data_IF_274783394732
#
_entry.id   IF_274783394732
#
_cell.length_a   1.000
_cell.length_b   1.000
_cell.length_c   1.000
_cell.angle_alpha   90.00
_cell.angle_beta   90.00
_cell.angle_gamma   90.00
#
_symmetry.space_group_name_H-M   'P 1'
#
loop_
_entity.id
_entity.type
_entity.pdbx_description
1 polymer ?
#
# COMPACT_ATOMS: atom_id res chain seq x y z
N UNK A 1 -21.15 10.23 -15.19
CA UNK A 1 -20.78 9.25 -13.71
C UNK A 1 -20.80 7.91 -14.99
N UNK A 2 -21.55 7.94 -15.26
CA UNK A 2 -22.25 6.18 -16.00
C UNK A 2 -20.88 5.83 -16.93
N UNK A 3 -19.95 6.40 -17.69
CA UNK A 3 -18.92 6.34 -18.42
C UNK A 3 -17.66 5.53 -18.12
N UNK A 4 -17.50 6.17 -16.79
CA UNK A 4 -16.38 5.32 -15.75
C UNK A 4 -16.56 3.85 -15.09
N UNK A 5 -18.01 3.95 -15.26
CA UNK A 5 -18.90 2.76 -14.66
C UNK A 5 -18.54 1.53 -15.96
N UNK A 6 -18.93 2.00 -17.05
CA UNK A 6 -18.81 1.52 -18.69
C UNK A 6 -17.37 0.77 -18.70
N UNK A 7 -16.32 1.15 -18.60
CA UNK A 7 -15.26 1.38 -18.45
C UNK A 7 -14.64 0.05 -17.59
N UNK A 8 -14.93 -0.15 -16.16
CA UNK A 8 -14.75 -0.90 -15.29
C UNK A 8 -15.24 -2.05 -15.37
N UNK A 9 -16.66 -2.12 -15.95
CA UNK A 9 -17.45 -3.44 -16.10
C UNK A 9 -17.15 -3.96 -17.98
N UNK A 10 -16.33 -3.39 -18.44
CA UNK A 10 -15.88 -3.86 -19.98
C UNK A 10 -14.09 -4.47 -18.83
N UNK A 11 -13.74 -3.54 -18.31
CA UNK A 11 -12.32 -4.36 -17.70
C UNK A 11 -12.58 -5.91 -16.89
N UNK A 12 -14.14 -5.59 -16.30
CA UNK A 12 -14.48 -7.13 -15.35
C UNK A 12 -14.33 -7.49 -16.12
N UNK A 13 -15.62 -7.71 -17.41
CA UNK A 13 -16.05 -9.11 -18.50
C UNK A 13 -14.99 -9.59 -18.68
N UNK A 14 -13.65 -8.65 -19.80
CA UNK A 14 -12.33 -9.43 -19.76
C UNK A 14 -11.47 -10.37 -19.09
N UNK A 15 -11.41 -9.85 -17.71
CA UNK A 15 -10.70 -9.94 -16.60
C UNK A 15 -11.26 -11.67 -16.67
N UNK A 16 -12.80 -11.56 -16.23
CA UNK A 16 -13.63 -12.95 -15.96
C UNK A 16 -13.56 -13.91 -16.94
N UNK A 17 -13.65 -13.75 -17.89
CA UNK A 17 -13.71 -14.27 -19.35
C UNK A 17 -12.53 -15.16 -19.39
N UNK A 18 -11.45 -14.57 -19.00
CA UNK A 18 -9.92 -15.23 -19.03
C UNK A 18 -10.05 -15.83 -17.93
N UNK A 19 -10.41 -16.34 -16.55
CA UNK A 19 -10.59 -16.68 -15.47
C UNK A 19 -9.71 -16.21 -14.47
N UNK A 20 -10.15 -14.97 -14.56
CA UNK A 20 -9.25 -13.59 -13.15
C UNK A 20 -10.33 -13.47 -12.12
N UNK A 21 -10.36 -13.61 -10.74
CA UNK A 21 -11.58 -12.83 -10.11
C UNK A 21 -11.17 -11.32 -9.89
N UNK A 22 -12.45 -10.61 -10.25
CA UNK A 22 -12.75 -9.23 -9.87
C UNK A 22 -13.50 -8.91 -8.59
N UNK A 23 -12.82 -8.01 -8.31
CA UNK A 23 -13.53 -7.40 -7.12
C UNK A 23 -14.01 -5.51 -7.19
N UNK A 24 -14.48 -4.86 -7.44
CA UNK A 24 -14.82 -2.88 -7.90
C UNK A 24 -15.31 -2.65 -6.79
N UNK A 25 -14.77 -1.66 -6.72
CA UNK A 25 -14.75 -0.15 -6.04
C UNK A 25 -15.13 -0.75 -4.18
N UNK A 26 -13.98 -1.36 -3.94
CA UNK A 26 -13.67 -2.27 -2.85
C UNK A 26 -12.92 -1.47 -1.85
N UNK A 27 -13.44 -1.26 -0.46
CA UNK A 27 -12.46 -0.25 0.66
C UNK A 27 -11.54 -1.49 0.67
N UNK A 28 -10.16 -0.56 0.80
CA UNK A 28 -8.89 -1.51 1.41
C UNK A 28 -8.06 -0.02 2.03
N UNK A 29 -7.92 -0.80 3.34
CA UNK A 29 -7.57 0.41 4.45
C UNK A 29 -8.22 1.91 4.47
N UNK A 30 -7.91 2.93 3.90
CA UNK A 30 -8.60 4.06 3.95
C UNK A 30 -9.10 5.02 2.37
N UNK A 31 -8.68 3.54 1.78
CA UNK A 31 -9.08 3.80 0.22
C UNK A 31 -10.28 3.01 -0.43
N UNK A 32 -11.01 3.23 -1.25
CA UNK A 32 -11.65 2.87 -2.11
C UNK A 32 -10.98 2.85 -3.56
N UNK A 33 -10.19 1.20 -4.28
CA UNK A 33 -9.72 1.00 -5.04
C UNK A 33 -10.75 0.74 -6.14
N UNK A 34 -10.89 1.35 -7.40
CA UNK A 34 -11.64 0.88 -8.54
C UNK A 34 -11.89 -0.65 -8.78
N UNK A 35 -10.92 -1.35 -9.30
CA UNK A 35 -10.53 -2.83 -9.79
C UNK A 35 -9.58 -3.36 -8.72
N UNK A 36 -9.80 -4.64 -8.03
CA UNK A 36 -8.58 -5.37 -7.69
C UNK A 36 -8.96 -6.63 -8.26
N UNK A 37 -7.66 -7.16 -9.46
CA UNK A 37 -8.35 -8.56 -10.62
C UNK A 37 -7.17 -9.17 -9.63
N UNK A 38 -7.32 -10.52 -9.45
CA UNK A 38 -6.12 -11.59 -9.03
C UNK A 38 -6.70 -12.90 -9.90
N UNK A 39 -5.16 -13.66 -9.94
CA UNK A 39 -5.42 -15.17 -10.44
C UNK A 39 -4.34 -15.65 -9.77
N UNK A 40 -3.76 -17.09 -9.80
CA UNK A 40 -2.77 -18.00 -9.08
C UNK A 40 -1.87 -17.07 -8.32
N UNK A 41 -2.00 -16.29 -7.18
CA UNK A 41 -0.55 -15.44 -6.14
C UNK A 41 -0.80 -13.83 -7.24
N UNK A 42 -1.01 -13.80 -8.29
CA UNK A 42 -0.77 -12.55 -8.73
C UNK A 42 -1.80 -11.45 -8.88
N UNK A 43 -1.95 -10.31 -8.18
CA UNK A 43 -3.10 -9.15 -7.98
C UNK A 43 -2.40 -8.15 -8.68
N UNK A 44 -3.93 -7.57 -9.51
CA UNK A 44 -3.44 -6.58 -10.04
C UNK A 44 -3.70 -5.71 -9.60
N UNK A 45 -3.45 -3.62 -9.16
CA UNK A 45 -4.34 -3.24 -8.71
C UNK A 45 -4.76 -2.03 -9.79
N UNK A 46 -6.17 -2.07 -10.34
CA UNK A 46 -6.22 -1.34 -11.41
C UNK A 46 -6.82 0.11 -10.79
N UNK A 47 -6.60 0.70 -11.60
CA UNK A 47 -6.87 1.85 -11.83
C UNK A 47 -7.92 2.44 -12.98
N UNK A 48 -9.29 3.00 -13.17
CA UNK A 48 -9.55 3.41 -14.56
C UNK A 48 -9.82 4.96 -14.72
N UNK A 49 -9.51 5.52 -15.62
CA UNK A 49 -9.99 6.58 -16.20
C UNK A 49 -10.69 6.66 -17.63
N UNK A 50 -11.68 7.29 -17.07
CA UNK A 50 -12.55 7.72 -18.70
C UNK A 50 -12.40 9.26 -19.27
N UNK A 51 -10.95 9.37 -19.51
CA UNK A 51 -10.15 10.48 -20.15
C UNK A 51 -9.78 10.40 -21.07
N UNK A 52 -9.81 11.02 -22.34
CA UNK A 52 -8.75 10.96 -23.51
C UNK A 52 -7.26 10.43 -23.03
N UNK A 53 -6.78 11.17 -22.22
CA UNK A 53 -5.48 10.95 -21.79
C UNK A 53 -5.17 10.86 -20.70
N UNK A 54 -4.51 10.24 -20.23
CA UNK A 54 -4.09 9.88 -18.60
C UNK A 54 -3.31 10.72 -17.97
N UNK A 55 -3.04 11.63 -16.73
CA UNK A 55 -2.43 12.46 -16.68
C UNK A 55 -0.83 12.09 -15.87
N UNK A 56 0.14 12.72 -15.25
CA UNK A 56 1.21 12.28 -14.40
C UNK A 56 0.60 11.38 -12.81
N UNK A 57 -0.54 12.70 -12.56
CA UNK A 57 -1.40 12.24 -10.86
C UNK A 57 -2.05 11.29 -11.48
N UNK A 58 -2.21 10.43 -12.13
CA UNK A 58 -2.89 9.00 -12.31
C UNK A 58 -2.03 8.01 -12.08
N UNK A 59 -0.52 7.96 -12.36
CA UNK A 59 0.47 7.34 -12.34
C UNK A 59 0.51 7.04 -10.96
N UNK A 60 0.73 8.38 -10.52
CA UNK A 60 0.83 8.64 -9.00
C UNK A 60 -0.27 8.22 -8.01
N UNK A 61 -1.46 8.58 -8.08
CA UNK A 61 -3.00 7.93 -7.84
C UNK A 61 -2.94 6.11 -7.66
N UNK A 62 -2.67 5.80 -8.68
CA UNK A 62 -2.21 3.93 -9.13
C UNK A 62 -1.47 3.94 -8.01
N UNK A 63 0.12 4.48 -8.10
CA UNK A 63 0.89 4.07 -6.96
C UNK A 63 0.35 4.15 -5.97
N UNK A 64 -0.78 5.13 -5.36
CA UNK A 64 -1.09 5.20 -3.83
C UNK A 64 -1.85 3.96 -3.66
N UNK A 65 -2.78 3.98 -4.61
CA UNK A 65 -3.32 2.83 -4.33
C UNK A 65 -3.31 1.69 -4.28
N UNK A 66 -1.73 1.06 -5.20
CA UNK A 66 -1.34 -0.19 -4.54
C UNK A 66 -0.63 -0.37 -3.36
N UNK A 67 0.07 0.73 -2.68
CA UNK A 67 0.56 0.88 -1.62
C UNK A 67 -0.32 0.81 -0.25
N UNK A 68 -1.37 1.36 -0.76
CA UNK A 68 -2.18 0.82 0.56
C UNK A 68 -3.19 -0.61 0.08
N UNK A 69 -3.19 -0.87 -0.95
CA UNK A 69 -3.63 -2.61 -1.13
C UNK A 69 -2.62 -3.58 -0.32
N UNK A 70 -1.01 -3.47 -0.25
CA UNK A 70 -0.19 -3.91 0.57
C UNK A 70 -0.28 -4.00 1.57
N UNK A 71 -0.36 -2.45 2.45
CA UNK A 71 -0.81 -2.26 3.93
C UNK A 71 -1.79 -2.90 4.77
N UNK A 72 -3.11 -3.04 3.63
CA UNK A 72 -4.02 -3.71 3.91
C UNK A 72 -3.89 -4.65 4.09
N UNK A 73 -3.31 -5.73 3.13
CA UNK A 73 -2.57 -7.24 3.12
C UNK A 73 -1.51 -7.36 4.44
N UNK A 74 -1.11 -6.55 4.51
CA UNK A 74 0.26 -6.88 5.91
C UNK A 74 -0.92 -7.01 7.08
N UNK A 75 -1.71 -5.28 7.57
CA UNK A 75 -2.27 -5.19 8.55
C UNK A 75 -3.46 -6.20 8.68
N UNK A 76 -4.48 -6.03 7.67
CA UNK A 76 -5.67 -6.82 7.91
C UNK A 76 -5.61 -8.37 7.96
N UNK A 77 -4.80 -8.42 6.66
CA UNK A 77 -4.92 -9.96 6.41
C UNK A 77 -3.90 -11.14 7.24
N UNK A 78 -2.82 -10.36 7.21
CA UNK A 78 -1.28 -10.91 7.84
C UNK A 78 -1.23 -10.75 9.38
N UNK A 79 -1.79 -9.85 9.78
CA UNK A 79 -2.23 -9.40 11.34
C UNK A 79 -0.32 -8.54 11.71
N UNK A 80 0.25 -8.08 10.52
CA UNK A 80 1.56 -7.77 10.58
C UNK A 80 1.66 -5.91 10.46
N UNK A 81 2.55 -5.58 11.24
CA UNK A 81 2.60 -4.00 11.35
C UNK A 81 4.09 -4.07 10.52
N UNK A 82 4.36 -3.53 9.07
CA UNK A 82 5.44 -3.25 8.77
C UNK A 82 6.00 -1.92 9.20
N UNK A 83 7.07 -1.61 9.56
CA UNK A 83 7.55 0.05 9.77
C UNK A 83 8.86 0.12 8.96
N UNK A 84 9.27 0.76 8.12
CA UNK A 84 10.58 0.84 7.75
C UNK A 84 11.69 1.67 8.87
N UNK A 85 12.97 1.18 8.71
CA UNK A 85 13.60 1.98 9.91
C UNK A 85 15.24 2.58 9.33
N UNK A 86 15.69 3.36 9.43
CA UNK A 86 16.87 3.94 8.91
C UNK A 86 17.84 3.74 10.37
N UNK A 87 18.44 3.03 10.61
CA UNK A 87 19.97 3.70 11.60
C UNK A 87 21.28 4.34 10.62
N UNK A 88 21.43 4.70 11.87
CA UNK A 88 22.91 5.35 11.76
C UNK A 88 23.20 6.09 12.69
N UNK A 89 24.72 6.28 13.44
CA UNK A 89 25.00 7.31 14.40
C UNK A 89 24.41 8.60 14.49
N UNK A 90 23.77 9.02 13.59
CA UNK A 90 23.40 10.58 13.22
C UNK A 90 22.86 10.68 11.80
N UNK A 91 21.88 11.75 12.00
CA UNK A 91 21.17 12.24 11.05
C UNK A 91 21.83 13.75 10.68
N UNK A 92 21.40 14.13 9.22
CA UNK A 92 21.24 15.38 9.06
C UNK A 92 19.97 16.07 9.13
N UNK A 93 20.12 17.01 8.55
CA UNK A 93 18.29 17.83 8.88
C UNK A 93 17.48 17.45 7.33
N UNK A 94 18.35 17.08 6.66
CA UNK A 94 17.65 16.15 4.96
C UNK A 94 17.75 15.29 4.71
N UNK A 95 17.92 14.34 5.74
CA UNK A 95 17.61 12.92 6.13
C UNK A 95 16.00 12.79 7.00
N UNK A 96 16.28 13.88 7.95
CA UNK A 96 15.23 13.87 8.70
C UNK A 96 14.03 14.66 8.35
N UNK A 97 14.11 15.62 7.55
CA UNK A 97 13.09 15.82 6.68
C UNK A 97 12.24 14.88 5.69
N UNK A 98 13.23 13.69 4.79
CA UNK A 98 13.03 13.02 4.07
C UNK A 98 12.10 11.76 4.81
N UNK A 99 12.46 11.35 5.97
CA UNK A 99 12.17 10.41 6.76
C UNK A 99 10.53 10.38 7.13
N UNK A 100 10.43 11.74 7.45
CA UNK A 100 8.73 12.63 8.30
C UNK A 100 7.83 12.27 6.70
N UNK A 101 8.51 12.67 5.77
CA UNK A 101 7.89 12.71 4.74
C UNK A 101 7.41 11.13 3.77
N UNK A 102 8.06 10.10 4.40
CA UNK A 102 8.08 8.57 3.88
C UNK A 102 7.64 7.69 4.84
N UNK A 103 7.47 8.16 5.90
CA UNK A 103 6.90 7.78 7.10
C UNK A 103 7.85 6.58 7.55
N UNK A 104 9.28 7.19 7.60
CA UNK A 104 10.72 5.80 8.02
C UNK A 104 11.23 6.53 9.48
N UNK A 105 10.65 5.36 10.11
CA UNK A 105 11.73 5.83 11.94
C UNK A 105 13.33 6.05 11.62
N UNK A 106 13.85 7.15 12.41
CA UNK A 106 15.01 6.82 12.58
C UNK A 106 15.55 6.79 13.71
N UNK A 107 16.34 6.04 13.84
CA UNK A 107 17.14 5.22 15.11
C UNK A 107 18.55 5.32 15.28
N UNK A 108 19.54 6.00 16.05
CA UNK A 108 21.35 5.68 16.48
C UNK A 108 21.08 3.84 16.46
N UNK A 109 21.78 3.34 17.33
CA UNK A 109 22.17 1.95 16.94
C UNK A 109 21.91 1.70 18.50
N UNK A 110 22.16 2.83 19.00
CA UNK A 110 21.77 2.55 21.14
C UNK A 110 19.95 3.01 21.30
N UNK A 111 19.56 3.53 20.18
CA UNK A 111 18.16 3.92 20.25
C UNK A 111 17.30 2.57 19.89
N UNK A 112 17.61 2.04 19.10
CA UNK A 112 17.42 0.81 18.07
C UNK A 112 17.51 -0.53 19.58
N UNK A 113 18.95 -0.47 19.92
CA UNK A 113 18.33 -1.56 20.51
C UNK A 113 17.90 -1.27 22.12
N UNK A 114 17.60 -0.05 22.38
CA UNK A 114 16.76 -0.02 23.53
C UNK A 114 15.34 -0.17 23.01
N UNK A 115 14.75 -0.13 22.04
CA UNK A 115 13.52 -0.14 21.29
C UNK A 115 13.11 -1.91 21.28
N UNK A 116 14.50 -2.39 20.79
CA UNK A 116 14.41 -4.14 20.61
C UNK A 116 14.03 -4.64 21.88
N UNK A 117 15.12 -4.03 23.09
CA UNK A 117 14.94 -4.65 24.54
C UNK A 117 13.31 -4.20 25.03
N UNK A 118 12.71 -3.40 25.23
CA UNK A 118 11.96 -2.91 25.57
C UNK A 118 10.88 -4.15 24.70
N UNK A 119 10.71 -4.52 23.61
CA UNK A 119 9.80 -5.27 22.90
C UNK A 119 9.85 -6.51 23.19
N UNK A 120 10.94 -7.35 23.67
CA UNK A 120 11.41 -8.44 23.86
C UNK A 120 10.93 -8.62 25.48
N UNK A 121 11.00 -8.14 26.61
CA UNK A 121 10.77 -7.76 28.35
C UNK A 121 8.68 -7.99 27.62
N UNK A 122 8.28 -6.85 26.86
CA UNK A 122 6.78 -6.91 26.89
C UNK A 122 6.16 -8.23 26.14
N UNK A 123 6.67 -9.42 25.73
CA UNK A 123 6.20 -10.50 25.08
C UNK A 123 6.71 -11.52 25.74
N UNK A 124 7.62 -11.64 26.89
CA UNK A 124 7.44 -12.59 28.44
C UNK A 124 6.61 -12.25 29.37
N UNK A 125 5.59 -11.16 29.75
CA UNK A 125 4.44 -10.92 30.04
C UNK A 125 3.08 -11.14 29.55
N UNK A 126 3.03 -11.40 28.69
CA UNK A 126 1.86 -12.13 27.36
C UNK A 126 1.58 -13.76 27.94
#
# INVERSE_FOLDING_TARGET
MEKGKELEDFIEKIAEEHGWRVEKRRKYGDRILDLVISKGGTVFIVQSKNTDQAMPSDVSQTRKDFEEYVRWLLEEKLGLSVVPILVSRSFSDGAKGRARGYGVLLYTVDELESLLAERARAREDD
#
